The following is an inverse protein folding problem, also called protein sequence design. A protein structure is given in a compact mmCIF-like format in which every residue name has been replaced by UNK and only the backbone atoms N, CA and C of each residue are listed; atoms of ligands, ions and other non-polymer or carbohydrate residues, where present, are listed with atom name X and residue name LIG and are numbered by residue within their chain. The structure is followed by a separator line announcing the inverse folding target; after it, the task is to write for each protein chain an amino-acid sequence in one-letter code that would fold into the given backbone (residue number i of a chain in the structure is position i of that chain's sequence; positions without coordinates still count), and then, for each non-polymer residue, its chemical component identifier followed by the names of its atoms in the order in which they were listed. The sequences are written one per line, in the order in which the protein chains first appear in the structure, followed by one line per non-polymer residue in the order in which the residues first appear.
data_IF_846040233172
#
_entry.id   IF_846040233172
#
_cell.length_a   1.000
_cell.length_b   1.000
_cell.length_c   1.000
_cell.angle_alpha   90.00
_cell.angle_beta   90.00
_cell.angle_gamma   90.00
#
_symmetry.space_group_name_H-M   'P 1'
#
loop_
_entity.id
_entity.type
_entity.pdbx_description
1 polymer ?
#
# COMPACT_ATOMS: atom_id res chain seq x y z
N UNK A 1 26.04 8.44 -2.06
CA UNK A 1 25.11 7.55 -1.10
C UNK A 1 23.63 7.24 -2.20
N UNK A 2 23.57 5.80 -2.70
CA UNK A 2 22.01 6.07 -3.05
C UNK A 2 20.96 5.74 -1.54
N UNK A 3 19.62 6.63 -2.37
CA UNK A 3 18.85 6.73 -1.27
C UNK A 3 17.82 5.28 -0.81
N UNK A 4 18.13 4.75 -0.19
CA UNK A 4 17.59 3.50 0.90
C UNK A 4 16.56 2.65 -0.21
N UNK A 5 15.72 3.69 -0.58
CA UNK A 5 14.63 3.13 -1.83
C UNK A 5 15.36 2.32 -3.09
N UNK A 6 16.28 3.32 -4.31
CA UNK A 6 17.24 2.68 -4.72
C UNK A 6 18.13 1.33 -4.64
N UNK A 7 18.29 1.19 -3.24
CA UNK A 7 19.15 0.17 -2.35
C UNK A 7 17.68 -1.46 -2.55
N UNK A 8 17.19 -1.06 -1.81
CA UNK A 8 15.81 -2.31 -2.52
C UNK A 8 15.24 -2.70 -3.68
N UNK A 9 15.78 -1.25 -4.59
CA UNK A 9 14.90 -1.95 -6.00
C UNK A 9 16.29 -2.26 -6.54
N UNK A 10 17.56 -2.15 -6.48
CA UNK A 10 18.53 -3.26 -6.57
C UNK A 10 18.62 -4.29 -6.13
N UNK A 11 18.30 -4.77 -4.94
CA UNK A 11 18.08 -5.66 -4.56
C UNK A 11 16.92 -6.99 -5.62
N UNK A 12 15.88 -6.00 -5.16
CA UNK A 12 15.09 -7.07 -5.83
C UNK A 12 14.68 -7.37 -7.48
N UNK A 13 15.33 -6.06 -7.90
CA UNK A 13 15.78 -6.42 -9.32
C UNK A 13 16.80 -7.37 -9.96
N UNK A 14 17.62 -7.34 -9.20
CA UNK A 14 19.29 -8.72 -8.77
C UNK A 14 18.33 -9.74 -8.55
N UNK A 15 17.78 -10.32 -7.35
CA UNK A 15 16.89 -10.93 -7.00
C UNK A 15 16.36 -11.75 -7.73
N UNK A 16 15.48 -11.35 -8.79
CA UNK A 16 14.45 -11.60 -9.32
C UNK A 16 14.64 -11.56 -11.06
N UNK A 17 16.11 -11.59 -11.37
CA UNK A 17 16.58 -10.97 -12.67
C UNK A 17 15.89 -12.05 -13.83
N UNK A 18 16.17 -13.18 -13.62
CA UNK A 18 15.04 -14.15 -14.53
C UNK A 18 13.71 -13.85 -14.79
N UNK A 19 12.97 -13.42 -14.18
CA UNK A 19 11.75 -13.35 -14.22
C UNK A 19 11.38 -11.79 -14.63
N UNK A 20 12.60 -10.91 -14.24
CA UNK A 20 12.11 -9.69 -14.94
C UNK A 20 12.83 -9.35 -16.33
N UNK A 21 13.94 -10.64 -16.16
CA UNK A 21 13.96 -10.85 -18.20
C UNK A 21 13.09 -11.55 -19.01
N UNK A 22 11.95 -12.00 -18.50
CA UNK A 22 11.01 -12.95 -18.77
C UNK A 22 9.75 -11.75 -19.03
N UNK A 23 9.49 -10.84 -18.37
CA UNK A 23 8.70 -10.10 -18.32
C UNK A 23 9.61 -9.06 -19.13
N UNK A 24 9.98 -8.65 -19.63
CA UNK A 24 10.75 -7.42 -20.24
C UNK A 24 10.60 -7.86 -21.78
N UNK A 25 10.83 -9.01 -22.06
CA UNK A 25 10.73 -9.44 -23.42
C UNK A 25 8.78 -9.93 -23.65
N UNK A 26 8.10 -10.60 -22.99
CA UNK A 26 6.95 -10.90 -23.03
C UNK A 26 5.82 -9.58 -22.76
N UNK A 27 6.24 -8.45 -21.71
CA UNK A 27 5.95 -7.39 -21.91
C UNK A 27 6.02 -6.12 -23.33
N UNK A 28 6.92 -6.62 -23.91
CA UNK A 28 7.72 -5.53 -24.73
C UNK A 28 8.48 -4.52 -24.63
N UNK A 29 7.84 -4.27 -22.98
CA UNK A 29 8.79 -3.20 -22.29
C UNK A 29 10.14 -3.12 -22.76
N UNK A 30 11.01 -4.19 -23.08
CA UNK A 30 12.56 -4.28 -22.99
C UNK A 30 13.17 -3.67 -21.74
N UNK A 31 14.60 -3.22 -22.32
CA UNK A 31 15.44 -2.36 -21.60
C UNK A 31 15.08 -1.32 -20.46
N UNK A 32 13.74 -0.80 -20.11
CA UNK A 32 12.79 -0.09 -20.06
C UNK A 32 12.44 -0.08 -18.65
N UNK A 33 12.25 -1.49 -18.55
CA UNK A 33 11.79 -2.40 -17.28
C UNK A 33 12.53 -2.27 -16.06
N UNK A 34 11.94 -0.90 -14.82
CA UNK A 34 12.40 -0.62 -13.98
C UNK A 34 11.98 -1.68 -12.93
N UNK A 35 12.57 -1.22 -11.66
CA UNK A 35 11.33 -1.88 -10.61
C UNK A 35 10.12 -1.01 -10.36
N UNK A 36 9.96 0.03 -10.68
CA UNK A 36 8.60 0.76 -10.57
C UNK A 36 7.49 0.29 -11.86
N UNK A 37 8.34 0.05 -12.87
CA UNK A 37 7.06 -0.63 -13.96
C UNK A 37 7.16 -2.00 -13.92
N UNK A 38 8.21 -2.74 -13.35
CA UNK A 38 7.59 -4.18 -12.67
C UNK A 38 6.55 -3.97 -11.99
N UNK A 39 6.53 -3.23 -10.87
CA UNK A 39 5.29 -3.31 -9.39
C UNK A 39 4.21 -2.61 -10.37
N UNK A 40 4.11 -1.69 -11.32
CA UNK A 40 2.98 -1.91 -12.34
C UNK A 40 2.39 -2.55 -13.31
N UNK A 41 3.27 -4.00 -13.43
CA UNK A 41 2.38 -4.78 -13.75
C UNK A 41 0.97 -5.82 -13.32
N UNK A 42 1.49 -5.26 -11.87
CA UNK A 42 0.15 -5.75 -10.80
C UNK A 42 -1.26 -6.12 -10.91
N UNK A 43 -1.38 -4.81 -12.12
CA UNK A 43 -2.33 -4.34 -12.60
C UNK A 43 -3.55 -5.39 -13.55
N UNK A 44 -2.64 -6.53 -13.76
CA UNK A 44 -3.20 -7.50 -14.85
C UNK A 44 -4.26 -8.58 -13.63
N UNK A 45 -4.11 -8.40 -12.17
CA UNK A 45 -4.63 -9.18 -11.42
C UNK A 45 -5.96 -8.57 -11.24
N UNK A 46 -6.18 -7.25 -11.83
CA UNK A 46 -8.27 -7.42 -12.30
C UNK A 46 -8.36 -8.10 -13.29
N UNK A 47 -7.96 -8.65 -14.17
CA UNK A 47 -8.35 -9.60 -15.38
C UNK A 47 -8.09 -10.72 -14.42
N UNK A 48 -7.43 -11.57 -14.16
CA UNK A 48 -7.51 -12.73 -12.72
C UNK A 48 -8.69 -12.66 -12.03
N UNK A 49 -9.20 -11.54 -11.04
CA UNK A 49 -10.35 -11.62 -10.34
C UNK A 49 -11.25 -11.39 -11.07
N UNK A 50 -11.48 -11.24 -11.97
CA UNK A 50 -12.47 -11.14 -13.06
C UNK A 50 -12.90 -12.45 -14.41
N UNK A 51 -11.69 -13.36 -13.75
CA UNK A 51 -11.74 -15.12 -14.80
C UNK A 51 -11.14 -14.52 -16.11
N UNK A 52 -10.88 -13.83 -16.31
CA UNK A 52 -10.35 -13.12 -18.08
C UNK A 52 -9.38 -14.54 -18.10
N UNK A 53 -9.30 -15.03 -19.30
CA UNK A 53 -7.92 -15.42 -19.98
C UNK A 53 -6.23 -14.67 -19.65
N UNK A 54 -5.63 -15.41 -19.55
CA UNK A 54 -4.43 -15.06 -18.70
C UNK A 54 -3.71 -15.57 -20.00
N UNK A 55 -2.06 -14.95 -20.20
CA UNK A 55 -0.86 -15.37 -20.93
C UNK A 55 -0.37 -16.37 -19.88
N UNK A 56 0.41 -17.54 -20.26
CA UNK A 56 0.77 -18.58 -19.49
C UNK A 56 2.16 -18.11 -18.30
N UNK A 57 2.97 -16.85 -18.88
CA UNK A 57 3.67 -16.53 -18.17
C UNK A 57 3.36 -15.78 -16.94
N UNK A 58 1.86 -15.61 -16.85
CA UNK A 58 1.28 -15.26 -15.50
C UNK A 58 1.27 -16.19 -14.57
N UNK A 59 1.41 -16.93 -14.74
CA UNK A 59 1.21 -18.50 -13.66
C UNK A 59 2.37 -19.37 -13.83
N UNK A 60 3.33 -19.21 -14.90
CA UNK A 60 4.68 -19.91 -15.02
C UNK A 60 5.41 -19.72 -13.49
N UNK A 61 5.56 -20.84 -12.62
CA UNK A 61 6.67 -21.50 -11.60
C UNK A 61 7.95 -21.11 -11.91
N UNK A 62 8.40 -20.93 -10.35
CA UNK A 62 9.85 -20.93 -10.54
C UNK A 62 10.60 -21.56 -9.22
N UNK A 63 11.11 -22.15 -9.58
CA UNK A 63 11.27 -23.41 -8.08
C UNK A 63 12.51 -22.71 -7.54
N UNK A 64 13.52 -22.00 -8.24
CA UNK A 64 14.61 -20.77 -7.39
C UNK A 64 13.85 -20.09 -6.32
N UNK A 65 12.82 -19.60 -6.60
CA UNK A 65 12.08 -18.57 -5.40
C UNK A 65 10.95 -19.47 -5.21
N UNK A 66 10.91 -20.32 -4.52
CA UNK A 66 10.25 -20.98 -3.32
C UNK A 66 9.08 -21.74 -4.05
N UNK A 67 9.17 -21.90 -5.75
CA UNK A 67 7.48 -22.35 -6.67
C UNK A 67 6.62 -21.58 -6.79
N UNK A 68 7.17 -19.75 -6.21
CA UNK A 68 6.39 -19.08 -6.35
C UNK A 68 6.01 -18.34 -8.13
N UNK A 69 5.08 -18.09 -7.89
CA UNK A 69 4.24 -17.91 -9.63
C UNK A 69 5.17 -16.70 -10.23
N UNK A 70 5.03 -16.15 -11.51
CA UNK A 70 5.20 -14.86 -11.82
C UNK A 70 4.20 -14.03 -11.12
N UNK A 71 3.02 -13.63 -11.19
CA UNK A 71 2.25 -12.59 -10.28
C UNK A 71 2.32 -12.73 -9.00
N UNK A 72 2.93 -14.37 -8.42
CA UNK A 72 3.59 -13.84 -7.19
C UNK A 72 4.55 -12.90 -6.78
N UNK A 73 5.70 -13.14 -7.94
CA UNK A 73 6.87 -12.09 -7.88
C UNK A 73 6.31 -10.66 -7.86
N UNK A 74 5.51 -10.33 -9.21
CA UNK A 74 4.81 -9.33 -9.63
C UNK A 74 4.50 -8.22 -8.52
N UNK A 75 3.51 -9.01 -7.26
CA UNK A 75 2.90 -8.68 -6.11
C UNK A 75 4.11 -8.58 -5.18
N UNK A 76 4.97 -9.17 -4.78
CA UNK A 76 6.40 -9.00 -4.32
C UNK A 76 6.81 -7.50 -4.57
N UNK A 77 6.87 -7.35 -5.91
CA UNK A 77 7.30 -5.83 -6.70
C UNK A 77 6.78 -4.53 -5.87
N UNK A 78 5.46 -5.19 -6.61
CA UNK A 78 4.33 -4.17 -5.94
C UNK A 78 4.62 -3.33 -4.45
N UNK A 79 4.36 -4.80 -3.67
CA UNK A 79 4.07 -4.68 -1.87
C UNK A 79 5.36 -4.03 -1.18
N UNK A 80 7.00 -4.71 -2.03
CA UNK A 80 7.26 -3.74 -1.37
C UNK A 80 7.73 -2.22 -2.10
N UNK A 81 7.65 -1.69 -3.20
CA UNK A 81 7.12 -0.42 -4.34
C UNK A 81 6.35 0.34 -2.93
N UNK A 82 5.06 -0.15 -2.53
CA UNK A 82 4.19 0.71 -2.02
C UNK A 82 5.02 0.80 -0.35
N UNK A 83 5.54 -0.36 0.43
CA UNK A 83 6.17 -0.28 1.17
C UNK A 83 7.20 1.26 1.47
N UNK A 84 8.22 0.67 0.61
CA UNK A 84 8.68 1.81 0.57
C UNK A 84 8.85 3.47 0.78
N UNK A 85 7.76 3.47 0.17
CA UNK A 85 6.92 5.16 -0.14
C UNK A 85 6.13 5.34 1.38
N UNK A 86 6.45 4.88 2.71
CA UNK A 86 6.21 5.49 4.00
C UNK A 86 6.51 4.20 4.71
N UNK A 87 7.92 3.63 4.63
CA UNK A 87 8.73 3.18 5.52
C UNK A 87 9.39 3.80 6.76
N UNK A 88 9.56 4.90 6.77
CA UNK A 88 9.89 6.11 7.44
C UNK A 88 9.09 6.98 8.05
N UNK A 89 9.12 7.72 9.62
CA UNK A 89 8.64 8.31 10.32
C UNK A 89 8.46 9.59 9.09
N UNK A 90 9.46 9.76 8.52
CA UNK A 90 9.05 11.19 7.89
C UNK A 90 8.20 11.07 6.57
N UNK A 91 8.87 10.09 5.68
CA UNK A 91 8.28 9.80 4.72
C UNK A 91 6.52 9.51 4.94
N UNK A 92 5.75 9.11 6.12
CA UNK A 92 4.99 8.52 6.62
C UNK A 92 3.91 9.82 7.10
N UNK A 93 4.86 10.86 7.69
CA UNK A 93 4.39 12.03 8.17
C UNK A 93 4.12 13.31 6.98
N UNK A 94 4.97 13.00 5.95
CA UNK A 94 4.63 13.60 5.07
C UNK A 94 3.54 13.26 3.98
N UNK A 95 3.43 12.32 3.90
CA UNK A 95 2.20 11.49 2.95
C UNK A 95 1.21 11.94 3.36
N UNK A 96 0.95 11.00 4.71
CA UNK A 96 -0.87 10.83 5.26
C UNK A 96 -0.82 12.30 6.86
N UNK A 97 0.17 12.99 7.61
CA UNK A 97 0.00 13.56 8.54
C UNK A 97 -1.16 14.93 8.13
N UNK A 98 -0.88 15.23 7.21
CA UNK A 98 -2.05 16.24 7.49
C UNK A 98 -3.53 15.64 7.48
N UNK A 99 -3.75 14.41 6.80
CA UNK A 99 -4.75 13.79 6.67
C UNK A 99 -5.02 13.51 8.37
N UNK A 100 -4.32 12.80 8.85
CA UNK A 100 -4.28 12.71 10.43
C UNK A 100 -4.80 13.19 11.09
N UNK A 101 -4.07 14.42 10.75
CA UNK A 101 -4.18 15.71 12.02
C UNK A 101 -5.35 16.71 11.61
N UNK A 102 -5.96 16.14 10.52
CA UNK A 102 -7.35 16.75 10.42
C UNK A 102 -8.30 16.09 10.72
N UNK A 103 -8.12 14.52 11.09
CA UNK A 103 -8.89 13.64 11.55
C UNK A 103 -8.95 13.67 13.25
N UNK A 104 -7.61 14.30 13.75
CA UNK A 104 -7.49 14.09 15.14
C UNK A 104 -8.04 15.72 15.48
N UNK A 105 -7.76 16.43 14.97
CA UNK A 105 -8.59 17.93 14.85
C UNK A 105 -9.99 18.00 15.58
N UNK A 106 -10.53 17.16 14.49
CA UNK A 106 -11.93 16.76 14.21
C UNK A 106 -12.49 15.90 15.45
N UNK A 107 -11.98 15.40 15.61
CA UNK A 107 -12.13 13.90 17.38
C UNK A 107 -12.16 14.99 17.92
N UNK A 108 -10.97 16.11 18.67
CA UNK A 108 -10.89 16.92 19.73
C UNK A 108 -12.23 17.93 19.48
N UNK A 109 -12.21 18.53 18.44
CA UNK A 109 -13.79 19.80 18.46
C UNK A 109 -14.91 18.84 18.60
N UNK A 110 -15.02 17.40 18.24
CA UNK A 110 -15.93 16.96 18.52
C UNK A 110 -16.03 16.56 20.39
N UNK A 111 -15.05 15.96 20.92
CA UNK A 111 -14.56 15.49 22.55
C UNK A 111 -15.07 16.62 23.22
N UNK A 112 -14.53 18.27 22.84
CA UNK A 112 -14.82 19.79 23.44
C UNK A 112 -15.98 20.32 23.19
N UNK A 113 -16.95 19.74 22.84
CA UNK A 113 -18.39 20.14 21.97
C UNK A 113 -18.35 21.39 21.27
N UNK A 114 -17.07 21.80 20.45
CA UNK A 114 -17.20 22.51 19.58
C UNK A 114 -17.66 22.20 18.19
N UNK A 115 -18.64 23.18 17.62
CA UNK A 115 -19.36 23.14 16.51
C UNK A 115 -18.64 22.24 15.28
N UNK A 116 -18.91 21.11 14.68
CA UNK A 116 -18.22 20.45 13.14
C UNK A 116 -19.52 20.23 12.30
N UNK A 117 -19.06 20.41 10.63
CA UNK A 117 -20.25 19.73 9.89
C UNK A 117 -21.20 18.68 9.85
N UNK A 118 -20.14 17.54 10.52
CA UNK A 118 -20.73 16.38 10.37
C UNK A 118 -20.38 15.37 11.67
N UNK A 119 -21.08 15.32 12.96
CA UNK A 119 -20.64 15.14 14.37
C UNK A 119 -20.63 13.46 14.68
N UNK A 120 -21.36 12.51 13.95
CA UNK A 120 -21.35 11.71 14.33
C UNK A 120 -20.60 10.35 13.54
N UNK A 121 -20.37 10.81 11.99
CA UNK A 121 -19.57 9.86 10.89
C UNK A 121 -19.11 11.44 10.07
N UNK A 122 -17.67 10.87 9.42
CA UNK A 122 -17.27 11.57 8.46
C UNK A 122 -16.73 10.38 7.88
N UNK A 123 -16.41 10.63 6.33
CA UNK A 123 -16.36 9.54 5.22
C UNK A 123 -15.67 10.30 4.21
N UNK A 124 -14.11 9.54 4.30
CA UNK A 124 -13.19 10.05 3.24
C UNK A 124 -13.04 8.39 2.19
N UNK A 125 -13.95 9.03 1.08
CA UNK A 125 -13.24 8.64 0.06
C UNK A 125 -11.67 8.16 -0.55
N UNK A 126 -11.15 7.32 -1.00
CA UNK A 126 -9.81 7.36 -0.61
C UNK A 126 -9.25 6.55 -1.83
N UNK A 127 -7.86 6.01 -1.39
CA UNK A 127 -7.12 5.31 -2.02
C UNK A 127 -6.46 4.16 -1.42
N UNK A 128 -5.89 3.09 -1.74
CA UNK A 128 -4.98 2.29 -1.24
C UNK A 128 -3.78 3.04 -0.87
N UNK A 129 -3.16 3.80 -1.55
CA UNK A 129 -1.92 4.86 -0.83
C UNK A 129 -2.37 4.99 -0.29
N UNK A 130 -3.62 5.95 0.24
CA UNK A 130 -4.05 7.00 1.05
C UNK A 130 -4.38 6.18 2.43
N UNK A 131 -4.82 4.75 2.36
CA UNK A 131 -4.72 3.95 3.75
C UNK A 131 -3.43 3.23 4.15
N UNK A 132 -2.77 2.83 3.05
CA UNK A 132 -1.19 2.66 3.32
C UNK A 132 -0.28 3.25 4.00
N UNK A 133 0.03 4.58 3.50
CA UNK A 133 0.02 5.81 4.35
C UNK A 133 0.24 5.91 5.89
N UNK A 134 -1.30 6.23 5.48
CA UNK A 134 -2.19 6.43 7.27
C UNK A 134 -1.84 4.94 8.30
N UNK A 135 -1.57 3.81 7.78
CA UNK A 135 -1.59 2.80 8.85
C UNK A 135 0.20 2.66 9.09
N UNK A 136 0.62 3.13 8.38
CA UNK A 136 2.35 3.72 8.41
C UNK A 136 2.73 4.46 9.98
N UNK A 137 1.53 5.28 9.16
CA UNK A 137 1.83 6.92 10.46
C UNK A 137 1.27 6.58 11.60
N UNK A 138 0.14 5.39 11.91
CA UNK A 138 -0.22 5.26 12.73
C UNK A 138 0.32 3.89 13.05
N UNK A 139 1.44 3.49 12.70
CA UNK A 139 2.28 2.41 13.17
C UNK A 139 1.64 0.91 13.50
N UNK A 140 0.43 1.23 12.42
CA UNK A 140 -0.24 -0.45 12.34
C UNK A 140 -0.14 -1.24 11.23
N UNK A 141 0.56 -0.53 10.16
CA UNK A 141 0.77 -1.62 9.11
C UNK A 141 1.13 -2.96 8.96
N UNK A 142 0.70 -3.82 8.23
CA UNK A 142 0.81 -5.23 8.14
C UNK A 142 1.59 -5.48 7.56
N UNK A 143 2.15 -4.27 6.51
CA UNK A 143 3.12 -4.96 5.79
C UNK A 143 2.86 -5.72 4.33
N UNK A 144 1.06 -5.71 3.93
CA UNK A 144 0.82 -5.92 2.80
C UNK A 144 -0.01 -4.96 2.21
N UNK A 145 -0.49 -5.28 0.68
CA UNK A 145 -0.88 -4.71 0.03
C UNK A 145 -2.99 -4.27 0.46
N UNK A 146 -3.27 -2.86 0.23
CA UNK A 146 -4.35 -2.85 0.38
C UNK A 146 -5.52 -2.86 -0.03
N UNK A 147 -6.76 -4.39 0.36
CA UNK A 147 -7.22 -5.17 -0.87
C UNK A 147 -8.58 -3.88 -1.39
N UNK A 148 -9.19 -4.59 -2.59
CA UNK A 148 -10.39 -3.38 -2.36
C UNK A 148 -11.63 -3.31 -1.42
N UNK A 149 -12.09 -1.79 -1.31
CA UNK A 149 -13.12 -2.06 -0.30
C UNK A 149 -12.97 -2.10 1.39
N UNK A 150 -11.68 -2.03 1.52
CA UNK A 150 -10.64 -1.98 2.72
C UNK A 150 -11.29 -0.75 3.35
N UNK A 151 -11.36 -0.68 4.19
CA UNK A 151 -11.53 0.52 5.74
C UNK A 151 -10.41 0.60 6.33
N UNK A 152 -10.72 1.82 7.12
CA UNK A 152 -9.66 1.97 8.49
C UNK A 152 -10.78 2.76 8.81
N UNK A 153 -11.34 2.55 10.17
CA UNK A 153 -12.40 2.90 10.81
C UNK A 153 -11.66 3.20 12.22
N UNK A 154 -11.74 4.74 12.32
CA UNK A 154 -11.34 5.41 13.97
C UNK A 154 -13.01 5.77 14.61
N UNK A 155 -12.89 5.90 16.04
CA UNK A 155 -14.34 6.02 16.57
C UNK A 155 -13.78 6.31 18.13
N UNK A 156 -14.67 7.87 18.23
CA UNK A 156 -14.29 8.01 19.29
C UNK A 156 -15.57 7.60 19.98
N UNK A 157 -15.04 7.75 21.65
CA UNK A 157 -16.30 7.10 22.86
C UNK A 157 -15.83 8.01 23.50
N UNK A 158 -16.94 8.56 24.78
CA UNK A 158 -16.88 9.20 25.70
C UNK A 158 -17.19 7.77 27.00
N UNK A 159 -15.75 7.62 27.64
CA UNK A 159 -16.46 7.28 28.86
C UNK A 159 -17.11 7.39 30.37
N UNK A 160 -17.60 6.53 31.12
CA UNK A 160 -18.78 6.82 31.71
C UNK A 160 -17.94 7.77 32.93
N UNK A 161 -16.58 7.60 32.76
CA UNK A 161 -15.41 9.10 34.08
C UNK A 161 -15.50 10.31 32.81
N UNK A 162 -16.53 10.72 31.86
CA UNK A 162 -16.55 11.58 31.16
C UNK A 162 -15.28 12.13 30.43
N UNK A 163 -14.29 10.82 30.43
CA UNK A 163 -13.39 11.31 29.38
C UNK A 163 -13.13 10.79 28.33
N UNK A 164 -12.34 11.16 27.05
CA UNK A 164 -12.95 10.81 25.55
C UNK A 164 -11.33 9.86 25.51
N UNK A 165 -11.75 8.69 24.56
CA UNK A 165 -10.82 7.75 23.87
C UNK A 165 -11.17 7.73 22.27
N UNK A 166 -9.92 7.20 21.72
CA UNK A 166 -10.24 6.85 20.12
C UNK A 166 -9.66 5.57 20.42
N UNK A 167 -10.27 4.68 19.62
CA UNK A 167 -10.20 3.15 18.87
C UNK A 167 -10.20 3.43 17.30
N UNK A 168 -8.78 2.73 17.41
CA UNK A 168 -8.79 2.67 15.38
C UNK A 168 -8.43 1.26 15.62
#
# INVERSE_FOLDING_TARGET
MKNETAVIADEMMEKYADVVHLLANVTGIGEKLSFDRTAALIDIQREILHQLPQPEWVYQKWPQFQNMSTIDIITEFKRINQISKYNTFEKAKFKSGLLLGDILHRFHNVSVGIKVEARKMFLYSAHDSTLSSLQHALNISNGLLVPYSACLIMELYKTGKNETTLKV
#
